data_IF_619335899243
#
_entry.id   IF_619335899243
#
_cell.length_a   1.000
_cell.length_b   1.000
_cell.length_c   1.000
_cell.angle_alpha   90.00
_cell.angle_beta   90.00
_cell.angle_gamma   90.00
#
_symmetry.space_group_name_H-M   'P 1'
#
loop_
_entity.id
_entity.type
_entity.pdbx_description
1 polymer ?
#
# COMPACT_ATOMS: atom_id res chain seq x y z
N UNK A 1 12.29 -7.23 6.20
CA UNK A 1 11.66 -7.99 5.67
C UNK A 1 11.78 -7.56 4.34
N UNK A 2 11.87 -8.56 3.46
CA UNK A 2 11.91 -8.25 2.30
C UNK A 2 10.44 -8.70 2.07
N UNK A 3 9.59 -8.48 0.90
CA UNK A 3 8.56 -8.80 0.16
C UNK A 3 9.15 -10.16 -0.80
N UNK A 4 8.55 -10.79 -0.19
CA UNK A 4 8.49 -12.49 -1.36
C UNK A 4 7.48 -12.93 -1.98
N UNK A 5 7.09 -12.46 -3.30
CA UNK A 5 5.88 -12.81 -3.62
C UNK A 5 6.51 -14.58 -4.12
N UNK A 6 5.92 -15.60 -2.89
CA UNK A 6 5.89 -16.88 -3.17
C UNK A 6 5.18 -17.43 -3.91
N UNK A 7 5.53 -18.03 -5.27
CA UNK A 7 5.02 -18.23 -6.54
C UNK A 7 3.16 -18.41 -6.53
N UNK A 8 2.83 -18.34 -8.07
CA UNK A 8 1.73 -18.27 -8.75
C UNK A 8 0.43 -19.13 -7.64
N UNK A 9 -0.40 -19.12 -7.21
CA UNK A 9 -1.55 -19.62 -6.64
C UNK A 9 -1.44 -21.17 -7.04
N UNK A 10 -2.18 -21.75 -6.73
CA UNK A 10 -2.42 -23.32 -6.75
C UNK A 10 -2.93 -23.33 -8.49
N UNK A 11 -3.79 -22.42 -8.65
CA UNK A 11 -4.55 -21.92 -10.26
C UNK A 11 -3.31 -21.45 -11.42
N UNK A 12 -2.05 -21.08 -10.63
CA UNK A 12 -1.17 -20.58 -11.87
C UNK A 12 -1.24 -19.24 -12.32
N UNK A 13 -2.01 -18.51 -11.50
CA UNK A 13 -2.52 -17.17 -12.22
C UNK A 13 -1.63 -16.09 -11.02
N UNK A 14 -1.02 -15.13 -11.84
CA UNK A 14 -0.18 -14.03 -11.40
C UNK A 14 -1.51 -13.28 -10.41
N UNK A 15 -1.84 -13.30 -9.72
CA UNK A 15 -2.51 -11.88 -9.17
C UNK A 15 -1.09 -10.55 -8.79
N UNK A 16 -1.87 -9.13 -9.37
CA UNK A 16 -1.55 -7.92 -8.97
C UNK A 16 -1.11 -8.02 -7.30
N UNK A 17 0.08 -7.19 -6.97
CA UNK A 17 0.06 -7.10 -5.24
C UNK A 17 0.02 -5.87 -5.10
N UNK A 18 -0.16 -5.20 -4.45
CA UNK A 18 -0.39 -4.10 -3.86
C UNK A 18 -0.22 -4.03 -2.72
N UNK A 19 1.32 -3.32 -2.10
CA UNK A 19 1.79 -2.47 -0.73
C UNK A 19 1.25 -1.68 -0.62
N UNK A 20 0.75 -1.64 0.63
CA UNK A 20 0.64 -0.48 1.61
C UNK A 20 1.35 -0.26 2.90
N UNK A 21 2.53 0.64 2.92
CA UNK A 21 3.13 0.51 3.76
C UNK A 21 3.10 2.02 4.34
N UNK A 22 3.29 2.06 5.70
CA UNK A 22 3.21 2.77 6.64
C UNK A 22 4.49 2.55 7.38
N UNK A 23 5.70 3.31 7.32
CA UNK A 23 6.61 3.26 8.20
C UNK A 23 6.23 3.33 9.52
N UNK A 24 6.90 2.81 10.80
CA UNK A 24 6.71 3.10 12.05
C UNK A 24 7.68 3.22 12.98
N UNK A 25 7.38 4.84 13.43
CA UNK A 25 8.73 5.62 13.93
C UNK A 25 10.00 6.08 13.23
N UNK A 26 9.91 6.84 13.82
CA UNK A 26 11.22 8.12 12.60
C UNK A 26 12.49 7.67 13.00
N UNK A 27 12.99 7.04 14.50
CA UNK A 27 13.91 6.39 14.50
C UNK A 27 14.69 5.28 13.64
N UNK A 28 13.49 4.11 13.66
CA UNK A 28 13.22 3.16 12.83
C UNK A 28 13.46 3.49 11.46
N UNK A 29 12.49 4.40 10.67
CA UNK A 29 12.65 5.01 9.15
C UNK A 29 13.68 5.58 8.88
N UNK A 30 14.56 6.01 9.77
CA UNK A 30 15.87 6.52 9.40
C UNK A 30 17.01 5.67 9.02
N UNK A 31 17.63 4.28 10.77
CA UNK A 31 17.72 3.56 10.54
C UNK A 31 18.27 2.33 9.57
N UNK A 32 16.66 2.22 8.87
CA UNK A 32 16.48 1.36 7.99
C UNK A 32 15.80 1.91 7.06
N UNK A 33 16.02 2.97 6.26
CA UNK A 33 15.69 3.62 4.53
C UNK A 33 16.55 3.09 3.55
N UNK A 34 17.53 2.23 3.54
CA UNK A 34 18.33 1.57 2.40
C UNK A 34 17.68 0.19 2.35
N UNK A 35 17.62 -0.21 3.50
CA UNK A 35 16.52 -1.99 3.13
C UNK A 35 14.84 -1.23 3.13
N UNK A 36 14.39 -0.31 3.59
CA UNK A 36 13.13 -0.47 2.85
C UNK A 36 13.19 0.26 1.35
N UNK A 37 14.53 0.84 0.72
CA UNK A 37 14.21 1.34 -0.68
C UNK A 37 14.21 -0.17 -1.33
N UNK A 38 15.00 -1.30 -0.78
CA UNK A 38 14.94 -2.51 -1.74
C UNK A 38 13.90 -3.57 -1.73
N UNK A 39 13.26 -3.13 -0.19
CA UNK A 39 12.14 -4.08 0.19
C UNK A 39 11.10 -4.98 -0.78
N UNK A 40 10.21 -3.77 -1.74
CA UNK A 40 9.03 -3.96 -2.35
C UNK A 40 9.40 -4.42 -3.78
N UNK A 41 10.77 -5.30 -4.17
CA UNK A 41 10.70 -5.45 -5.27
C UNK A 41 9.70 -6.66 -5.97
N UNK A 42 9.13 -7.13 -6.03
CA UNK A 42 8.54 -8.47 -5.60
C UNK A 42 6.72 -8.18 -5.57
N UNK A 43 6.05 -6.42 -5.49
CA UNK A 43 5.17 -6.10 -5.43
C UNK A 43 5.06 -5.26 -7.06
N UNK A 44 3.31 -5.07 -7.44
CA UNK A 44 3.16 -5.09 -8.73
C UNK A 44 3.33 -3.37 -8.61
N UNK A 45 2.56 -2.89 -7.25
CA UNK A 45 2.66 -0.86 -6.50
C UNK A 45 2.58 -1.52 -5.53
N UNK A 46 3.37 0.09 -4.84
CA UNK A 46 3.72 0.49 -3.30
C UNK A 46 2.70 1.69 -3.28
N UNK A 47 2.00 2.04 -2.11
CA UNK A 47 1.79 3.12 -1.27
C UNK A 47 2.21 3.59 -0.32
N UNK A 48 2.48 4.39 -0.47
CA UNK A 48 3.19 4.64 0.56
C UNK A 48 2.62 6.01 1.64
N UNK A 49 2.37 6.07 3.37
CA UNK A 49 1.91 6.44 4.34
C UNK A 49 3.05 7.69 4.37
N UNK A 50 2.14 8.20 5.42
CA UNK A 50 2.92 9.37 6.48
C UNK A 50 4.06 8.48 7.52
N UNK A 51 4.87 8.78 8.29
CA UNK A 51 5.32 7.80 9.26
C UNK A 51 4.65 8.06 10.42
N UNK A 52 4.18 6.62 10.91
CA UNK A 52 3.29 7.16 12.05
C UNK A 52 4.39 7.12 13.22
N UNK A 53 4.22 8.16 14.25
CA UNK A 53 5.31 8.97 14.72
C UNK A 53 5.58 7.57 16.13
N UNK A 54 4.87 7.08 16.82
CA UNK A 54 4.55 6.41 18.10
C UNK A 54 4.91 6.86 19.12
N UNK A 55 4.47 8.28 19.39
CA UNK A 55 5.45 9.39 20.25
C UNK A 55 6.77 10.22 20.13
N UNK A 56 7.09 9.56 19.01
CA UNK A 56 8.50 10.31 18.69
C UNK A 56 8.56 11.67 18.64
N UNK A 57 8.88 12.62 18.51
CA UNK A 57 9.39 13.71 17.93
C UNK A 57 10.25 13.85 16.79
N UNK A 58 10.27 14.47 15.82
CA UNK A 58 10.96 13.82 14.40
C UNK A 58 11.89 14.79 14.18
N UNK A 59 13.19 14.17 14.73
CA UNK A 59 14.57 14.86 15.31
C UNK A 59 15.59 14.52 14.30
N UNK A 60 14.90 13.60 13.62
CA UNK A 60 15.85 13.10 12.61
C UNK A 60 15.30 13.63 10.58
N UNK A 61 14.19 14.59 10.67
CA UNK A 61 14.19 15.18 9.82
C UNK A 61 13.28 14.18 8.32
N UNK A 62 13.20 13.51 8.46
CA UNK A 62 12.72 11.95 7.35
C UNK A 62 11.00 12.34 7.83
N UNK A 63 10.63 12.17 6.43
CA UNK A 63 9.55 11.90 6.16
C UNK A 63 8.93 10.69 5.49
N UNK A 64 7.33 10.45 5.25
CA UNK A 64 6.66 9.23 4.37
C UNK A 64 7.06 9.24 3.29
N UNK A 65 7.55 10.46 2.53
CA UNK A 65 7.63 11.21 1.40
C UNK A 65 9.24 10.90 0.88
N UNK A 66 10.30 10.82 1.79
CA UNK A 66 11.19 10.30 1.92
C UNK A 66 11.37 9.09 1.76
N UNK A 67 10.71 8.32 2.23
CA UNK A 67 10.76 6.84 2.18
C UNK A 67 10.01 6.53 0.66
N UNK A 68 9.05 7.11 0.37
CA UNK A 68 8.37 6.77 -1.16
C UNK A 68 9.79 7.17 -2.17
N UNK A 69 10.15 8.03 -2.11
CA UNK A 69 11.42 8.51 -3.19
C UNK A 69 12.42 7.58 -2.81
N UNK A 70 12.75 6.71 -1.57
CA UNK A 70 13.96 6.04 -1.76
C UNK A 70 13.49 4.79 -2.45
N UNK A 71 12.06 4.42 -2.25
CA UNK A 71 11.38 2.82 -2.84
C UNK A 71 11.66 3.27 -4.50
N UNK A 72 11.19 4.40 -4.73
CA UNK A 72 11.10 4.82 -6.27
C UNK A 72 11.89 4.83 -7.21
N UNK A 73 13.37 4.98 -6.40
CA UNK A 73 15.14 4.55 -6.74
C UNK A 73 15.24 2.98 -7.67
N UNK A 74 14.31 2.10 -6.78
CA UNK A 74 14.35 0.69 -7.23
C UNK A 74 13.01 -0.05 -7.59
N UNK A 75 12.08 1.00 -7.65
CA UNK A 75 10.49 0.18 -7.94
C UNK A 75 9.65 0.94 -8.55
N UNK A 76 9.23 1.13 -9.83
CA UNK A 76 8.87 1.80 -10.86
C UNK A 76 7.36 2.84 -10.65
N UNK A 77 6.53 1.48 -10.11
CA UNK A 77 5.32 1.79 -9.29
C UNK A 77 5.10 2.25 -7.79
N UNK A 78 5.41 3.44 -7.43
CA UNK A 78 5.18 4.29 -6.44
C UNK A 78 4.62 5.17 -6.06
N UNK A 79 3.54 5.69 -4.91
CA UNK A 79 3.06 6.51 -4.64
C UNK A 79 3.16 7.17 -3.35
N UNK A 80 2.99 8.13 -3.40
CA UNK A 80 3.12 8.78 -1.76
C UNK A 80 1.57 9.29 -1.49
N UNK A 81 0.86 8.55 -0.44
CA UNK A 81 -0.06 9.42 -0.25
C UNK A 81 -0.26 10.16 0.93
N UNK A 82 0.75 10.07 1.93
CA UNK A 82 0.75 10.83 3.08
C UNK A 82 -0.59 10.39 4.18
N UNK A 83 -2.07 10.51 4.01
CA UNK A 83 -2.62 10.48 4.99
C UNK A 83 -3.40 9.04 5.04
N UNK A 84 -4.01 8.31 5.82
CA UNK A 84 -5.00 7.29 5.52
C UNK A 84 -5.94 7.31 4.74
N UNK A 85 -6.86 8.16 4.67
CA UNK A 85 -8.09 8.72 4.02
C UNK A 85 -7.20 8.87 2.32
N UNK A 86 -6.23 9.18 1.89
CA UNK A 86 -5.33 9.39 0.66
C UNK A 86 -5.11 7.65 0.44
N UNK A 87 -4.67 7.23 1.40
CA UNK A 87 -4.35 5.75 1.14
C UNK A 87 -5.85 4.86 0.69
N UNK A 88 -6.88 5.40 1.01
CA UNK A 88 -8.33 4.84 1.15
C UNK A 88 -8.29 4.76 -0.26
N UNK A 89 -8.80 6.32 -0.59
CA UNK A 89 -8.91 6.71 -2.05
C UNK A 89 -8.34 6.23 -3.21
N UNK A 90 -7.26 6.04 -2.88
CA UNK A 90 -6.19 5.58 -3.97
C UNK A 90 -6.63 3.92 -4.55
N UNK A 91 -6.73 3.26 -2.90
CA UNK A 91 -6.77 1.91 -3.04
C UNK A 91 -8.50 1.69 -3.97
N UNK A 92 -9.61 2.42 -3.75
CA UNK A 92 -10.64 2.58 -3.98
C UNK A 92 -10.61 2.61 -5.19
N UNK A 93 -9.95 4.08 -6.11
CA UNK A 93 -10.29 4.18 -7.39
C UNK A 93 -9.66 3.20 -8.22
N UNK A 94 -8.23 2.16 -7.54
CA UNK A 94 -7.20 1.67 -8.52
C UNK A 94 -7.44 0.21 -8.32
N UNK A 95 -7.86 -0.25 -7.38
CA UNK A 95 -8.28 -1.61 -7.08
C UNK A 95 -9.02 -2.29 -8.20
N UNK A 96 -8.71 -3.44 -8.76
CA UNK A 96 -9.46 -4.50 -9.52
C UNK A 96 -9.71 -6.05 -9.33
N UNK A 97 -10.82 -6.62 -9.52
CA UNK A 97 -11.07 -8.08 -8.88
C UNK A 97 -9.98 -8.89 -9.07
N UNK A 98 -9.17 -9.25 -7.93
CA UNK A 98 -8.04 -10.65 -8.56
C UNK A 98 -6.70 -10.02 -7.53
N UNK A 99 -6.85 -8.31 -7.22
CA UNK A 99 -5.75 -7.83 -6.66
C UNK A 99 -5.68 -8.18 -5.39
N UNK A 100 -4.51 -8.60 -4.73
CA UNK A 100 -3.92 -8.95 -3.69
C UNK A 100 -3.51 -7.58 -2.56
N UNK A 101 -3.80 -6.91 -2.14
CA UNK A 101 -3.36 -5.92 -1.13
C UNK A 101 -2.78 -6.19 0.17
N UNK A 102 -1.82 -5.82 0.59
CA UNK A 102 -1.02 -5.91 2.01
C UNK A 102 -0.30 -4.79 2.42
N UNK A 103 -1.18 -4.72 3.83
CA UNK A 103 -1.37 -3.89 4.71
C UNK A 103 -0.09 -4.18 5.25
N UNK A 104 1.24 -3.10 5.34
CA UNK A 104 2.88 -3.63 5.92
C UNK A 104 2.82 -2.03 6.75
N UNK A 105 1.57 -2.23 8.05
CA UNK A 105 1.74 -1.70 8.99
C UNK A 105 1.80 -1.66 11.00
N UNK A 106 2.09 -0.87 11.10
CA UNK A 106 1.74 -1.07 12.98
C UNK A 106 1.23 0.14 14.15
N UNK A 107 0.70 0.87 12.52
CA UNK A 107 0.20 2.12 13.27
C UNK A 107 -1.21 2.21 13.53
N UNK A 108 -1.98 3.54 12.98
CA UNK A 108 -3.35 3.96 12.88
C UNK A 108 -3.81 3.34 11.32
N UNK A 109 -3.03 2.95 10.32
CA UNK A 109 -3.45 2.98 8.99
C UNK A 109 -3.96 1.35 8.87
N UNK A 110 -4.06 0.62 9.91
CA UNK A 110 -4.65 -0.43 9.65
C UNK A 110 -6.65 0.00 9.73
N UNK A 111 -6.84 0.84 9.99
CA UNK A 111 -8.34 0.96 10.19
C UNK A 111 -9.16 1.58 9.20
N UNK A 112 -8.60 1.88 7.92
CA UNK A 112 -8.95 1.89 7.05
C UNK A 112 -9.48 0.76 6.28
N UNK A 113 -9.27 -0.51 6.58
CA UNK A 113 -9.00 -1.75 5.87
C UNK A 113 -10.81 -1.90 5.46
N UNK A 114 -11.51 -1.86 7.09
CA UNK A 114 -12.85 -2.19 6.84
C UNK A 114 -13.73 -1.42 5.52
N UNK A 115 -13.58 -0.16 5.74
CA UNK A 115 -14.11 1.21 4.88
C UNK A 115 -13.62 0.68 3.49
N UNK A 116 -12.41 0.29 2.93
CA UNK A 116 -12.43 -0.38 1.90
C UNK A 116 -12.36 -1.64 1.68
N UNK A 117 -12.64 -2.09 2.25
CA UNK A 117 -13.43 -3.44 1.66
C UNK A 117 -14.64 -3.07 1.62
N UNK A 118 -15.67 -2.53 2.35
CA UNK A 118 -16.81 -1.84 2.02
C UNK A 118 -17.22 -1.16 0.58
N UNK A 119 -16.14 -0.16 0.17
CA UNK A 119 -16.45 0.14 -0.83
C UNK A 119 -16.16 -0.85 -2.06
N UNK A 120 -15.48 -1.44 -2.33
CA UNK A 120 -14.68 -2.08 -2.90
C UNK A 120 -15.90 -3.42 -3.12
N UNK A 121 -16.63 -4.43 -1.99
CA UNK A 121 -17.58 -5.42 -2.75
C UNK A 121 -18.64 -4.17 -2.44
N UNK A 122 -19.12 -2.83 -2.34
CA UNK A 122 -20.13 -2.73 -2.97
C UNK A 122 -20.30 -2.51 -4.32
N UNK A 123 -18.79 -1.82 -5.20
CA UNK A 123 -18.40 -1.64 -6.22
C UNK A 123 -18.89 -2.98 -7.00
N UNK A 124 -18.44 -3.83 -6.34
CA UNK A 124 -18.19 -5.76 -7.58
C UNK A 124 -19.89 -6.18 -7.45
N UNK A 125 -20.62 -5.39 -6.40
CA UNK A 125 -22.04 -5.76 -6.29
C UNK A 125 -23.45 -5.17 -7.24
N UNK A 126 -22.42 -4.01 -8.28
CA UNK A 126 -23.70 -3.34 -9.65
C UNK A 126 -23.58 -5.02 -10.37
N UNK A 127 -25.03 -5.31 -10.45
CA UNK A 127 -25.49 -6.52 -11.65
C UNK A 127 -25.22 -5.96 -13.08
N UNK A 128 -24.99 -6.99 -13.80
CA UNK A 128 -24.40 -6.86 -15.37
C UNK A 128 -26.05 -6.38 -16.14
N UNK A 129 -27.53 -6.30 -15.34
CA UNK A 129 -28.13 -6.02 -16.01
C UNK A 129 -28.62 -4.68 -16.67
N UNK A 130 -27.24 -3.33 -16.41
CA UNK A 130 -27.83 -2.06 -16.91
C UNK A 130 -27.04 -1.88 -18.41
N UNK A 131 -26.29 -3.29 -18.50
CA UNK A 131 -25.97 -2.86 -20.25
C UNK A 131 -27.08 -3.77 -21.63
N UNK A 132 -28.34 -3.76 -20.92
CA UNK A 132 -28.86 -4.68 -22.11
C UNK A 132 -30.19 -3.88 -22.47
N UNK A 133 -30.09 -2.53 -22.02
CA UNK A 133 -31.03 -1.83 -22.68
C UNK A 133 -30.77 -0.26 -23.27
N UNK A 134 -29.91 -0.40 -23.88
CA UNK A 134 -29.58 0.84 -24.73
C UNK A 134 -29.58 0.12 -26.48
#
# INVERSE_FOLDING_TARGET
ARLQSTEALPSGVKRRVVAVFQPHRYSRTAALLNEFSTAFADADRVLVSDIYAASEANSYGISGEDVARAIAQHHPQVDYCGTPEAVQAELVATLVPGDIVLFLTAGNLNRIIPDVMNAVQAAAQVPEEVLSNV
#
